data_IF_867897105419
#
_entry.id   IF_867897105419
#
_cell.length_a   1.000
_cell.length_b   1.000
_cell.length_c   1.000
_cell.angle_alpha   90.00
_cell.angle_beta   90.00
_cell.angle_gamma   90.00
#
_symmetry.space_group_name_H-M   'P 1'
#
loop_
_entity.id
_entity.type
_entity.pdbx_description
1 polymer ?
#
# COMPACT_ATOMS: atom_id res chain seq x y z
N UNK A 1 28.72 6.80 -1.34
CA UNK A 1 29.75 6.47 0.04
C UNK A 1 27.99 6.45 0.52
N UNK A 2 27.14 5.48 0.55
CA UNK A 2 25.90 5.33 1.88
C UNK A 2 26.23 5.40 3.04
N UNK A 3 26.59 6.20 3.49
CA UNK A 3 26.53 5.50 5.23
C UNK A 3 25.67 4.49 5.47
N UNK A 4 25.69 3.81 6.31
CA UNK A 4 24.96 2.57 6.87
C UNK A 4 24.34 3.10 7.45
N UNK A 5 22.87 3.79 7.10
CA UNK A 5 21.50 3.81 8.43
C UNK A 5 22.12 2.94 9.28
N UNK A 6 21.94 3.80 10.62
CA UNK A 6 21.98 2.84 11.71
C UNK A 6 21.10 1.85 11.72
N UNK A 7 19.78 1.63 11.24
CA UNK A 7 18.98 1.14 11.64
C UNK A 7 19.18 -0.81 10.80
N UNK A 8 19.56 -1.84 11.06
CA UNK A 8 19.71 -2.77 10.51
C UNK A 8 18.70 -3.37 9.75
N UNK A 9 18.70 -3.91 8.49
CA UNK A 9 18.40 -4.41 7.48
C UNK A 9 18.20 -6.17 7.10
N UNK A 10 17.22 -6.73 7.72
CA UNK A 10 17.62 -8.10 7.46
C UNK A 10 16.76 -8.71 6.20
N UNK A 11 17.43 -9.27 5.32
CA UNK A 11 16.49 -9.61 4.03
C UNK A 11 16.51 -11.79 4.08
N UNK A 12 15.73 -12.23 3.52
CA UNK A 12 15.66 -13.55 3.16
C UNK A 12 16.35 -14.04 1.75
N UNK A 13 16.95 -14.83 1.76
CA UNK A 13 17.90 -15.19 1.04
C UNK A 13 17.32 -14.86 -0.80
N UNK A 14 15.94 -15.58 -1.11
CA UNK A 14 15.71 -14.93 -2.34
C UNK A 14 15.20 -13.44 -2.28
N UNK A 15 15.55 -12.90 -1.59
CA UNK A 15 15.20 -10.87 -1.69
C UNK A 15 16.90 -10.36 -1.68
N UNK A 16 17.35 -11.00 -1.23
CA UNK A 16 19.19 -10.59 -1.19
C UNK A 16 19.56 -10.93 -2.66
N UNK A 17 19.33 -12.36 -3.13
CA UNK A 17 19.93 -12.94 -4.45
C UNK A 17 19.12 -11.54 -5.70
N UNK A 18 17.89 -11.42 -5.66
CA UNK A 18 17.22 -10.93 -6.06
C UNK A 18 17.81 -9.28 -6.88
N UNK A 19 17.71 -8.30 -5.48
CA UNK A 19 18.96 -7.40 -5.03
C UNK A 19 19.76 -7.30 -5.78
N UNK A 20 20.93 -8.21 -5.30
CA UNK A 20 22.11 -8.80 -6.06
C UNK A 20 22.66 -8.99 -7.62
N UNK A 21 21.45 -9.56 -8.01
CA UNK A 21 21.54 -9.72 -9.68
C UNK A 21 20.67 -8.41 -9.89
N UNK A 22 20.31 -7.60 -9.47
CA UNK A 22 19.20 -6.58 -10.11
C UNK A 22 17.94 -6.64 -10.52
N UNK A 23 17.55 -7.98 -10.30
CA UNK A 23 15.84 -8.41 -10.67
C UNK A 23 15.02 -7.63 -9.66
N UNK A 24 13.67 -7.29 -10.70
CA UNK A 24 12.51 -6.54 -9.95
C UNK A 24 12.34 -7.13 -8.58
N UNK A 25 12.20 -6.39 -7.50
CA UNK A 25 11.43 -6.55 -6.20
C UNK A 25 10.52 -5.65 -5.89
N UNK A 26 9.39 -6.17 -5.47
CA UNK A 26 8.26 -5.14 -5.26
C UNK A 26 8.00 -5.48 -3.29
N UNK A 27 7.79 -4.21 -2.66
CA UNK A 27 7.56 -5.00 -0.93
C UNK A 27 6.06 -5.03 -1.06
N UNK A 28 5.70 -5.46 0.52
CA UNK A 28 4.66 -5.58 0.38
C UNK A 28 4.51 -5.20 1.90
N UNK A 29 3.12 -4.57 2.41
CA UNK A 29 2.86 -4.42 3.90
C UNK A 29 2.28 -5.92 4.64
N UNK A 30 3.02 -6.15 5.78
CA UNK A 30 2.49 -6.88 7.09
C UNK A 30 1.08 -6.47 8.14
N UNK A 31 1.12 -5.25 8.06
CA UNK A 31 -0.21 -4.77 8.13
C UNK A 31 -1.64 -5.57 7.85
N UNK A 32 -2.27 -5.86 6.60
CA UNK A 32 -2.71 -6.40 5.56
C UNK A 32 -3.05 -8.04 6.73
N UNK A 33 -1.93 -8.54 7.18
CA UNK A 33 -1.79 -10.04 7.37
C UNK A 33 -2.57 -9.66 8.78
N UNK A 34 -2.39 -9.20 9.63
CA UNK A 34 -2.34 -9.21 11.19
C UNK A 34 -3.74 -8.26 11.57
N UNK A 35 -3.80 -7.69 10.31
CA UNK A 35 -5.28 -6.12 10.46
C UNK A 35 -6.47 -6.54 9.88
N UNK A 36 -6.15 -6.85 8.41
CA UNK A 36 -7.19 -6.94 7.39
C UNK A 36 -8.12 -7.76 7.46
N UNK A 37 -7.49 -9.27 7.73
CA UNK A 37 -8.11 -10.29 7.31
C UNK A 37 -8.47 -11.43 9.12
N UNK A 38 -9.37 -12.00 9.24
CA UNK A 38 -9.29 -13.23 9.96
C UNK A 38 -8.27 -14.50 9.64
N UNK A 39 -7.82 -15.06 10.55
CA UNK A 39 -7.34 -16.47 10.89
C UNK A 39 -8.20 -17.45 10.17
N UNK A 40 -8.09 -18.50 9.12
CA UNK A 40 -6.99 -18.61 8.36
C UNK A 40 -7.01 -17.68 7.15
N UNK A 41 -7.45 -16.92 6.97
CA UNK A 41 -7.87 -16.34 5.32
C UNK A 41 -6.65 -15.17 5.23
N UNK A 42 -6.44 -14.11 6.44
CA UNK A 42 -5.00 -13.68 6.31
C UNK A 42 -4.10 -14.15 5.51
N UNK A 43 -3.97 -15.69 6.04
CA UNK A 43 -2.10 -16.40 5.98
C UNK A 43 -2.53 -16.31 4.64
N UNK A 44 -3.65 -17.00 4.11
CA UNK A 44 -4.03 -17.41 2.59
C UNK A 44 -4.37 -16.30 1.63
N UNK A 45 -4.33 -15.40 1.90
CA UNK A 45 -4.33 -13.77 1.63
C UNK A 45 -3.00 -13.57 0.86
N UNK A 46 -2.17 -13.64 2.27
CA UNK A 46 -0.67 -13.10 2.02
C UNK A 46 -0.24 -14.01 1.15
N UNK A 47 -0.30 -14.77 1.38
CA UNK A 47 0.34 -15.90 -0.14
C UNK A 47 -0.04 -15.60 -1.67
N UNK A 48 -1.10 -15.30 -1.77
CA UNK A 48 -1.77 -15.17 -2.70
C UNK A 48 -1.09 -13.83 -3.61
N UNK A 49 -0.74 -13.10 -2.64
CA UNK A 49 -0.43 -11.26 -2.63
C UNK A 49 1.26 -11.56 -3.30
N UNK A 50 2.06 -12.69 -2.37
CA UNK A 50 3.35 -13.14 -3.16
C UNK A 50 3.38 -13.58 -4.12
N UNK A 51 2.66 -14.49 -4.22
CA UNK A 51 2.09 -15.91 -5.56
C UNK A 51 1.82 -14.39 -7.08
N UNK A 52 0.71 -12.85 -6.55
CA UNK A 52 0.65 -12.29 -7.72
C UNK A 52 2.09 -11.21 -8.01
N UNK A 53 2.54 -11.20 -7.21
CA UNK A 53 3.95 -10.15 -7.52
C UNK A 53 4.92 -11.15 -8.40
N UNK A 54 4.67 -12.10 -8.07
CA UNK A 54 5.73 -13.45 -8.97
C UNK A 54 4.90 -14.19 -10.56
N UNK A 55 3.54 -13.63 -10.32
CA UNK A 55 2.66 -13.67 -11.85
C UNK A 55 3.03 -12.21 -12.44
N UNK A 56 3.54 -11.55 -12.48
CA UNK A 56 3.97 -9.94 -12.83
C UNK A 56 5.02 -10.56 -12.83
N UNK A 57 5.95 -10.93 -12.54
CA UNK A 57 7.70 -11.50 -13.19
C UNK A 57 8.51 -10.95 -11.96
N UNK A 58 8.05 -10.66 -10.75
CA UNK A 58 9.04 -9.89 -9.76
C UNK A 58 9.00 -10.74 -8.44
N UNK A 59 10.37 -10.19 -7.35
CA UNK A 59 10.04 -11.22 -6.64
C UNK A 59 9.38 -10.19 -5.30
N UNK A 60 8.67 -10.79 -4.59
CA UNK A 60 7.81 -10.36 -3.16
C UNK A 60 9.08 -10.38 -2.46
N UNK A 61 8.87 -8.70 -1.74
CA UNK A 61 9.23 -8.91 -0.19
C UNK A 61 8.35 -8.58 0.93
N UNK A 62 7.35 -9.42 1.76
CA UNK A 62 6.94 -8.88 2.80
C UNK A 62 7.66 -8.03 3.78
N UNK A 63 7.17 -6.99 3.94
CA UNK A 63 8.05 -6.39 5.26
C UNK A 63 7.23 -6.14 6.62
N UNK A 64 8.13 -6.51 7.76
CA UNK A 64 8.13 -6.33 9.13
C UNK A 64 8.61 -5.92 10.23
N UNK A 65 8.93 -5.53 11.27
CA UNK A 65 9.71 -5.01 12.55
C UNK A 65 9.86 -6.56 13.39
N UNK A 66 11.29 -7.00 13.92
CA UNK A 66 11.17 -8.05 14.47
C UNK A 66 12.67 -8.23 14.36
N UNK A 67 12.72 -8.42 16.47
CA UNK A 67 14.32 -8.31 16.55
C UNK A 67 15.35 -7.17 16.70
N UNK A 68 14.24 -6.27 16.59
CA UNK A 68 15.05 -4.90 16.14
C UNK A 68 15.56 -3.95 14.51
N UNK A 69 14.86 -5.18 14.55
CA UNK A 69 15.30 -4.95 12.43
C UNK A 69 13.80 -5.13 11.71
N UNK A 70 14.45 -3.77 10.71
CA UNK A 70 13.74 -4.29 9.27
C UNK A 70 13.86 -5.73 8.90
N UNK A 71 12.96 -6.84 8.46
CA UNK A 71 12.85 -7.63 8.00
C UNK A 71 12.14 -8.07 7.00
N UNK A 72 12.89 -8.30 5.57
CA UNK A 72 12.53 -8.06 4.23
C UNK A 72 12.30 -9.35 4.14
N UNK A 73 11.20 -9.61 3.35
CA UNK A 73 10.76 -10.75 2.78
C UNK A 73 10.11 -11.55 3.97
N UNK A 74 9.01 -12.55 3.64
CA UNK A 74 8.58 -13.65 4.56
C UNK A 74 8.57 -15.25 3.85
N UNK A 75 9.38 -15.82 4.78
CA UNK A 75 8.60 -17.19 4.74
C UNK A 75 7.31 -17.89 5.25
N UNK A 76 7.46 -18.76 4.50
CA UNK A 76 6.11 -19.14 4.56
C UNK A 76 5.57 -19.86 6.04
N UNK A 77 6.95 -19.92 6.84
CA UNK A 77 6.76 -20.12 8.39
C UNK A 77 6.61 -18.79 8.86
N UNK A 78 6.81 -17.78 8.55
CA UNK A 78 7.03 -16.54 8.69
C UNK A 78 5.39 -15.57 8.45
N UNK A 79 4.72 -16.23 7.33
CA UNK A 79 3.70 -15.63 7.28
C UNK A 79 2.62 -16.29 8.09
N UNK A 80 2.95 -17.25 8.50
CA UNK A 80 1.71 -18.42 9.33
C UNK A 80 1.75 -18.21 10.72
N UNK A 81 2.76 -18.07 10.74
CA UNK A 81 3.26 -17.25 12.12
C UNK A 81 2.73 -15.91 12.44
N UNK A 82 2.92 -14.40 12.16
CA UNK A 82 2.30 -13.72 11.77
C UNK A 82 0.59 -13.51 11.85
N UNK A 83 0.46 -14.26 11.07
CA UNK A 83 -0.94 -14.47 10.77
C UNK A 83 -2.14 -14.72 11.98
N UNK A 84 -1.18 -15.92 12.60
CA UNK A 84 -1.95 -16.83 13.77
C UNK A 84 -1.02 -15.94 15.37
N UNK A 85 -0.14 -15.53 15.25
CA UNK A 85 0.01 -14.72 16.57
C UNK A 85 -0.84 -13.61 16.90
N UNK A 86 -1.44 -13.60 17.71
CA UNK A 86 -2.50 -12.19 18.78
C UNK A 86 -1.18 -11.07 19.12
N UNK A 87 -2.12 -9.57 18.76
CA UNK A 87 -0.99 -8.54 19.14
C UNK A 87 -0.13 -8.27 19.18
N UNK A 88 0.16 -8.54 17.48
CA UNK A 88 0.98 -7.96 16.54
C UNK A 88 0.60 -6.10 16.66
N UNK A 89 1.62 -5.29 17.31
CA UNK A 89 1.03 -3.94 17.07
C UNK A 89 1.08 -3.42 15.61
N UNK A 90 0.18 -2.61 15.30
CA UNK A 90 0.00 -1.80 13.90
C UNK A 90 1.07 -0.72 14.17
N UNK A 91 2.06 -0.47 12.86
CA UNK A 91 3.33 0.70 12.95
C UNK A 91 3.20 1.50 12.11
N UNK A 92 2.87 2.36 11.82
CA UNK A 92 3.23 3.64 10.70
C UNK A 92 4.68 4.12 11.17
N UNK A 93 5.07 4.91 10.13
CA UNK A 93 6.41 5.31 10.36
C UNK A 93 6.99 6.22 11.59
N UNK A 94 6.46 6.30 12.64
CA UNK A 94 6.28 7.52 13.25
C UNK A 94 6.74 6.68 14.36
N UNK A 95 5.72 5.45 14.35
CA UNK A 95 6.07 4.23 15.65
C UNK A 95 7.53 3.74 15.35
N UNK A 96 7.70 3.33 13.93
CA UNK A 96 9.11 2.74 13.63
C UNK A 96 10.03 3.24 14.98
N UNK A 97 11.01 3.87 14.87
CA UNK A 97 11.71 3.99 15.96
C UNK A 97 11.31 3.40 17.59
N UNK A 98 10.51 3.43 17.79
CA UNK A 98 9.99 3.04 19.20
C UNK A 98 9.59 1.14 19.28
N UNK A 99 9.61 0.84 18.03
CA UNK A 99 9.26 -0.82 17.79
C UNK A 99 10.67 -1.77 17.60
N UNK A 100 11.23 -0.92 16.70
CA UNK A 100 12.80 -1.19 16.46
C UNK A 100 13.75 -1.19 17.89
N UNK A 101 13.52 0.12 18.49
CA UNK A 101 14.48 0.47 19.85
C UNK A 101 13.69 -1.14 20.76
N UNK A 102 12.49 -1.45 21.12
CA UNK A 102 12.27 -2.56 21.72
C UNK A 102 12.23 -3.74 21.25
N UNK A 103 12.20 -4.36 19.91
CA UNK A 103 12.50 -5.48 19.59
C UNK A 103 11.40 -6.75 19.44
N UNK A 104 10.28 -6.18 19.41
CA UNK A 104 9.46 -6.67 19.66
C UNK A 104 8.84 -7.00 18.04
N UNK A 105 7.96 -7.94 17.52
CA UNK A 105 7.54 -8.00 16.28
C UNK A 105 6.01 -6.48 16.23
N UNK A 106 6.17 -5.97 14.56
CA UNK A 106 5.25 -4.82 14.26
C UNK A 106 5.18 -5.29 12.87
N UNK A 107 3.60 -4.95 13.11
CA UNK A 107 3.33 -5.53 10.85
C UNK A 107 3.09 -3.82 10.52
N UNK A 108 3.83 -3.68 9.24
CA UNK A 108 4.06 -2.18 8.95
C UNK A 108 2.83 -1.80 7.95
N UNK A 109 2.16 -0.92 8.34
CA UNK A 109 1.53 0.10 7.60
C UNK A 109 2.00 0.68 6.07
N UNK A 110 1.26 1.28 5.43
CA UNK A 110 1.70 1.65 3.82
C UNK A 110 3.18 2.52 4.39
N UNK A 111 2.94 3.61 5.18
CA UNK A 111 3.94 4.36 5.63
C UNK A 111 5.08 3.76 5.98
N UNK A 112 5.29 3.12 6.88
CA UNK A 112 6.38 2.23 7.41
C UNK A 112 6.74 1.35 6.45
N UNK A 113 6.02 0.63 5.52
CA UNK A 113 6.42 -0.25 4.43
C UNK A 113 7.28 0.64 3.63
N UNK A 114 6.94 1.63 3.10
CA UNK A 114 7.72 2.49 2.43
C UNK A 114 8.78 3.12 2.58
N UNK A 115 8.87 3.65 4.04
CA UNK A 115 10.31 3.61 4.72
C UNK A 115 10.96 2.67 4.30
N UNK A 116 10.48 1.37 5.01
CA UNK A 116 11.46 0.14 4.35
C UNK A 116 11.84 -0.28 3.31
N UNK A 117 10.94 0.03 2.49
CA UNK A 117 11.46 -0.14 1.29
C UNK A 117 12.27 0.43 0.26
N UNK A 118 12.30 2.16 0.72
CA UNK A 118 13.61 2.61 0.79
C UNK A 118 14.87 2.57 0.79
N UNK A 119 14.69 2.41 2.32
CA UNK A 119 15.74 1.63 3.14
C UNK A 119 16.71 0.16 3.04
N UNK A 120 15.77 -0.35 2.16
CA UNK A 120 16.11 -1.56 1.29
C UNK A 120 16.62 -1.79 -0.32
N UNK A 121 16.50 -0.74 -0.41
CA UNK A 121 16.76 -0.15 -1.64
C UNK A 121 15.97 -0.83 -2.80
N UNK A 122 14.48 -0.82 -2.66
CA UNK A 122 13.51 -1.52 -3.24
C UNK A 122 12.12 -0.07 -4.12
N UNK A 123 12.55 -0.29 -5.31
CA UNK A 123 11.63 1.04 -5.56
C UNK A 123 10.50 1.08 -5.64
N UNK A 124 9.48 -0.67 -5.72
CA UNK A 124 8.22 -0.87 -5.69
C UNK A 124 7.79 -1.12 -4.42
N UNK A 125 6.55 -0.30 -4.35
CA UNK A 125 5.94 -0.87 -3.08
C UNK A 125 4.30 -1.40 -3.76
N UNK A 126 3.52 -2.21 -3.26
CA UNK A 126 1.98 -2.34 -3.62
C UNK A 126 1.91 -2.39 -2.47
N UNK A 127 0.08 -1.98 -2.39
CA UNK A 127 -1.21 -2.28 -1.55
C UNK A 127 -2.47 -2.21 -2.37
N UNK A 128 -2.79 -2.59 -1.41
CA UNK A 128 -5.08 -2.48 -2.36
C UNK A 128 -5.18 -1.56 -2.15
N UNK A 129 -4.34 -0.90 -1.15
CA UNK A 129 -5.08 0.84 -0.92
C UNK A 129 -4.64 1.97 0.34
N UNK A 130 -4.30 3.22 -0.11
CA UNK A 130 -3.59 3.95 0.51
C UNK A 130 -4.84 3.97 2.30
N UNK A 131 -3.75 4.90 2.73
CA UNK A 131 -4.71 5.42 3.63
C UNK A 131 -4.80 6.94 3.05
N UNK A 132 -5.45 8.09 3.97
CA UNK A 132 -5.21 9.12 3.21
C UNK A 132 -6.27 10.41 3.78
N UNK A 133 -6.59 11.39 3.34
CA UNK A 133 -7.57 12.68 4.29
C UNK A 133 -8.96 11.68 4.74
N UNK A 134 -9.57 11.83 5.68
CA UNK A 134 -10.97 11.20 6.38
C UNK A 134 -11.96 11.98 6.33
N UNK A 135 -13.15 12.01 5.95
CA UNK A 135 -14.01 12.47 5.88
C UNK A 135 -13.87 13.03 7.22
N UNK A 136 -14.45 14.63 7.27
CA UNK A 136 -14.85 15.85 8.31
C UNK A 136 -13.13 16.31 8.75
N UNK A 137 -12.57 15.54 7.97
CA UNK A 137 -11.22 16.07 8.29
C UNK A 137 -10.50 17.49 8.31
N UNK A 138 -11.39 18.49 7.94
CA UNK A 138 -10.80 20.00 7.58
C UNK A 138 -11.50 20.33 8.82
N UNK A 139 -12.11 19.50 10.15
CA UNK A 139 -12.46 19.73 11.23
C UNK A 139 -11.76 19.15 12.22
N UNK A 140 -11.42 18.01 12.31
CA UNK A 140 -10.82 16.68 12.52
C UNK A 140 -9.41 16.28 12.44
N UNK A 141 -9.20 16.58 11.59
CA UNK A 141 -7.33 17.02 11.12
C UNK A 141 -6.90 15.44 11.45
N UNK A 142 -8.02 14.52 11.11
CA UNK A 142 -7.26 13.13 10.56
C UNK A 142 -7.26 12.51 9.44
N UNK A 143 -5.87 13.01 9.27
CA UNK A 143 -5.35 12.63 8.20
C UNK A 143 -4.21 11.45 8.10
N UNK A 144 -4.26 10.46 6.90
CA UNK A 144 -2.89 9.23 7.28
C UNK A 144 -1.80 10.08 7.00
N UNK A 145 -0.57 9.40 7.70
CA UNK A 145 0.78 9.48 7.88
C UNK A 145 1.40 8.93 6.73
N UNK A 146 0.73 7.75 5.37
CA UNK A 146 1.01 7.76 4.70
C UNK A 146 1.58 8.96 3.41
N UNK A 147 0.25 9.78 3.66
CA UNK A 147 0.29 11.20 2.71
C UNK A 147 1.43 11.75 3.00
N UNK A 148 1.89 12.17 3.85
CA UNK A 148 3.43 12.44 4.40
C UNK A 148 4.55 11.77 4.14
N UNK A 149 4.16 10.59 4.11
CA UNK A 149 5.73 9.61 4.20
C UNK A 149 6.06 9.59 1.98
N UNK A 150 4.74 9.88 1.48
CA UNK A 150 5.57 10.30 0.23
C UNK A 150 5.71 11.25 -0.14
N UNK A 151 5.91 12.10 1.03
CA UNK A 151 6.85 13.45 0.33
C UNK A 151 8.29 13.15 0.67
N UNK A 152 8.89 12.08 1.53
CA UNK A 152 9.72 12.18 2.14
C UNK A 152 10.70 10.41 1.53
N UNK A 153 10.01 9.91 0.67
CA UNK A 153 10.23 8.29 0.36
C UNK A 153 10.35 8.08 -1.09
N UNK A 154 11.33 7.87 -1.68
CA UNK A 154 11.62 7.48 -3.42
C UNK A 154 11.49 6.19 -3.63
N UNK A 155 10.03 5.89 -3.23
CA UNK A 155 9.25 4.65 -3.81
C UNK A 155 8.12 5.31 -4.57
N UNK A 156 7.85 3.82 -5.59
CA UNK A 156 6.36 3.53 -6.74
C UNK A 156 5.43 3.02 -5.79
N UNK A 157 4.20 3.46 -5.47
CA UNK A 157 3.65 3.28 -4.93
C UNK A 157 2.38 2.73 -5.86
N UNK A 158 2.15 1.01 -5.69
CA UNK A 158 1.24 0.74 -6.89
C UNK A 158 -0.66 0.53 -5.89
N UNK A 159 -1.38 0.95 -6.02
CA UNK A 159 -2.82 0.50 -5.66
C UNK A 159 -3.88 0.53 -5.97
N UNK A 160 -5.50 0.30 -5.57
CA UNK A 160 -6.44 0.93 -5.95
C UNK A 160 -6.80 2.03 -5.31
N UNK A 161 -6.23 3.30 -5.49
CA UNK A 161 -6.06 4.33 -5.06
C UNK A 161 -6.30 4.48 -3.19
N UNK A 162 -7.42 5.47 -2.72
CA UNK A 162 -7.73 5.67 -1.52
C UNK A 162 -8.34 4.65 -1.04
N UNK A 163 -8.41 3.73 0.08
CA UNK A 163 -9.89 3.41 0.46
C UNK A 163 -11.07 4.14 0.63
N UNK A 164 -12.38 3.38 0.18
CA UNK A 164 -13.53 4.72 0.19
C UNK A 164 -14.32 4.97 1.37
N UNK A 165 -13.58 4.57 2.44
CA UNK A 165 -14.21 5.21 3.89
C UNK A 165 -13.25 6.67 3.42
N UNK A 166 -12.50 6.97 3.29
CA UNK A 166 -11.93 8.44 3.04
C UNK A 166 -12.76 9.10 2.40
N UNK A 167 -11.98 10.59 3.07
CA UNK A 167 -12.31 11.65 1.38
C UNK A 167 -11.37 11.34 -0.04
N UNK A 168 -11.73 11.20 -0.80
CA UNK A 168 -11.00 10.94 -1.91
C UNK A 168 -10.42 12.34 -2.49
N UNK A 169 -11.84 13.53 -2.62
CA UNK A 169 -11.33 14.31 -3.06
C UNK A 169 -10.60 15.64 -2.47
N UNK A 170 -10.51 15.86 -1.19
CA UNK A 170 -9.55 15.74 0.04
C UNK A 170 -8.06 15.23 0.11
N UNK A 171 -8.13 13.64 -0.41
CA UNK A 171 -6.76 13.20 -0.45
C UNK A 171 -6.05 13.48 -1.80
N UNK A 172 -7.15 14.04 -3.46
CA UNK A 172 -6.66 13.93 -4.53
C UNK A 172 -5.78 15.55 -4.16
N UNK A 173 -6.76 16.43 -3.62
CA UNK A 173 -5.93 17.88 -3.14
C UNK A 173 -5.00 17.98 -2.43
N UNK A 174 -4.85 17.00 -1.22
CA UNK A 174 -3.53 16.42 -0.49
C UNK A 174 -2.24 16.55 -1.39
N UNK A 175 -2.43 15.24 -2.10
CA UNK A 175 -1.31 14.92 -2.78
C UNK A 175 -1.16 16.21 -3.71
N UNK A 176 -1.65 16.96 -4.40
CA UNK A 176 -1.29 17.81 -5.67
C UNK A 176 -0.63 19.00 -4.90
N UNK A 177 -1.39 19.48 -3.87
CA UNK A 177 -0.62 20.22 -2.64
C UNK A 177 0.93 20.06 -2.22
N UNK A 178 1.08 18.82 -1.85
CA UNK A 178 2.41 18.31 -1.49
C UNK A 178 3.19 17.48 -2.93
N UNK A 179 3.20 17.97 -3.93
CA UNK A 179 3.52 17.77 -5.38
C UNK A 179 4.49 16.12 -5.20
N UNK A 180 3.10 15.16 -4.70
CA UNK A 180 3.39 13.71 -5.13
C UNK A 180 2.39 13.75 -6.56
N UNK A 181 3.27 12.98 -7.16
CA UNK A 181 2.69 12.90 -8.97
C UNK A 181 1.47 11.21 -8.51
N UNK A 182 0.52 12.06 -9.02
CA UNK A 182 -0.50 10.34 -9.43
C UNK A 182 -0.69 10.13 -10.70
N UNK A 183 -0.64 8.39 -11.36
CA UNK A 183 -0.79 8.15 -12.20
C UNK A 183 -1.72 7.29 -12.27
N UNK A 184 -3.30 7.04 -12.70
CA UNK A 184 -3.42 6.31 -12.88
C UNK A 184 -3.68 5.37 -14.43
N UNK A 185 -3.17 3.78 -14.29
CA UNK A 185 -2.54 2.89 -14.92
C UNK A 185 -4.27 2.75 -16.40
N UNK A 186 -4.04 2.91 -17.16
CA UNK A 186 -5.53 2.53 -18.02
C UNK A 186 -6.80 2.73 -17.44
N UNK A 187 -6.56 3.77 -17.17
CA UNK A 187 -8.20 4.83 -16.70
C UNK A 187 -7.92 6.03 -16.10
N UNK A 188 -9.05 6.46 -16.76
CA UNK A 188 -8.97 7.96 -16.73
C UNK A 188 -9.96 8.70 -14.96
N UNK A 189 -10.27 7.28 -14.27
CA UNK A 189 -10.66 7.62 -12.92
C UNK A 189 -9.54 7.56 -11.82
N UNK A 190 -9.39 8.04 -10.81
CA UNK A 190 -8.89 7.63 -9.43
C UNK A 190 -9.73 7.06 -8.94
N UNK A 191 -9.57 5.53 -8.82
CA UNK A 191 -10.15 4.39 -8.62
C UNK A 191 -10.08 4.36 -6.36
N UNK A 192 -12.10 3.66 -5.94
CA UNK A 192 -12.23 3.75 -4.85
C UNK A 192 -11.80 2.40 -4.38
N UNK A 193 -10.43 2.25 -4.27
CA UNK A 193 -10.35 0.85 -3.73
C UNK A 193 -11.19 -0.41 -4.73
N UNK A 194 -12.16 -1.29 -3.84
CA UNK A 194 -12.77 -2.20 -4.31
C UNK A 194 -14.22 -2.02 -4.83
N UNK A 195 -14.10 -0.36 -5.08
CA UNK A 195 -15.24 0.35 -6.13
C UNK A 195 -14.67 0.93 -7.10
N UNK A 196 -14.68 0.31 -8.69
CA UNK A 196 -14.09 0.99 -9.58
C UNK A 196 -14.07 2.03 -10.44
N UNK A 197 -15.13 2.90 -10.01
CA UNK A 197 -15.28 4.33 -9.76
C UNK A 197 -15.34 5.25 -8.41
N UNK A 198 -14.06 6.58 -8.39
CA UNK A 198 -14.93 7.00 -7.32
C UNK A 198 -15.53 8.49 -7.85
N UNK A 199 -16.01 8.74 -8.79
CA UNK A 199 -16.15 9.84 -9.32
C UNK A 199 -15.23 11.24 -9.57
N UNK A 200 -14.14 10.69 -9.02
CA UNK A 200 -12.89 11.85 -9.09
C UNK A 200 -11.78 11.90 -10.49
N UNK A 201 -11.67 12.09 -11.41
CA UNK A 201 -10.77 12.21 -12.79
C UNK A 201 -9.42 12.16 -11.90
N UNK A 202 -8.29 11.28 -12.85
CA UNK A 202 -7.20 10.66 -12.20
C UNK A 202 -6.46 12.30 -12.84
N UNK A 203 -5.55 12.76 -11.98
CA UNK A 203 -4.53 14.03 -12.59
C UNK A 203 -3.97 13.51 -13.73
N UNK A 204 -3.53 12.07 -14.13
CA UNK A 204 -2.72 11.69 -15.61
C UNK A 204 -3.11 10.51 -15.61
N UNK A 205 -3.29 9.99 -17.11
CA UNK A 205 -3.05 9.05 -17.69
C UNK A 205 -2.13 8.36 -18.02
N UNK A 206 -1.54 6.89 -18.13
CA UNK A 206 -0.50 5.92 -18.52
C UNK A 206 -1.16 4.51 -19.14
N UNK A 207 -1.05 4.48 -20.18
CA UNK A 207 -1.30 3.00 -20.72
C UNK A 207 0.02 2.50 -20.36
N UNK A 208 0.68 2.31 -20.53
CA UNK A 208 2.10 1.79 -20.87
C UNK A 208 3.28 1.90 -20.09
N UNK A 209 3.78 0.68 -19.59
CA UNK A 209 4.41 0.13 -18.21
C UNK A 209 5.67 0.88 -18.33
N UNK A 210 6.31 0.88 -19.58
CA UNK A 210 7.41 1.58 -20.22
C UNK A 210 7.01 3.10 -20.08
N UNK A 211 6.59 3.66 -20.46
CA UNK A 211 6.49 5.16 -20.40
C UNK A 211 6.15 5.12 -18.06
N UNK A 212 5.22 4.79 -17.86
CA UNK A 212 5.59 4.78 -16.21
C UNK A 212 7.03 4.59 -16.03
N UNK A 213 7.55 3.69 -16.51
CA UNK A 213 8.98 3.63 -15.82
C UNK A 213 10.37 4.63 -16.30
N UNK A 214 9.88 5.26 -17.06
CA UNK A 214 10.62 6.57 -17.75
C UNK A 214 9.88 7.67 -17.05
N UNK A 215 8.62 8.09 -16.60
CA UNK A 215 7.65 9.13 -15.82
C UNK A 215 8.31 8.72 -14.30
N UNK A 216 8.68 7.88 -13.73
CA UNK A 216 9.02 7.05 -12.20
C UNK A 216 10.80 7.93 -12.07
N UNK A 217 11.07 7.75 -13.21
CA UNK A 217 13.28 8.10 -13.41
C UNK A 217 13.26 9.93 -13.77
N UNK A 218 12.06 10.33 -14.60
CA UNK A 218 12.36 11.72 -15.10
C UNK A 218 11.98 12.47 -13.24
N UNK A 219 10.71 11.81 -12.43
CA UNK A 219 10.27 12.18 -11.63
C UNK A 219 11.59 12.21 -10.33
N UNK A 220 12.33 11.82 -10.22
CA UNK A 220 13.64 11.46 -9.51
C UNK A 220 14.35 12.29 -9.91
N UNK A 221 15.00 12.08 -11.29
CA UNK A 221 16.04 13.01 -11.55
C UNK A 221 16.01 14.89 -11.57
N UNK A 222 14.66 14.69 -11.76
CA UNK A 222 14.02 16.12 -11.06
C UNK A 222 14.54 16.79 -9.98
N UNK A 223 15.35 15.84 -8.82
CA UNK A 223 15.86 16.29 -7.27
C UNK A 223 14.08 15.64 -6.67
N UNK A 224 13.41 15.42 -7.18
CA UNK A 224 12.38 14.68 -6.24
C UNK A 224 12.78 13.83 -5.14
N UNK A 225 12.68 14.27 -3.94
CA UNK A 225 12.55 12.85 -3.32
C UNK A 225 11.35 12.53 -2.45
N UNK A 226 10.54 12.34 -3.44
CA UNK A 226 9.15 11.81 -2.91
C UNK A 226 8.78 10.58 -3.64
N UNK A 227 7.38 10.02 -3.56
CA UNK A 227 6.70 9.14 -3.92
C UNK A 227 6.62 8.98 -5.02
N UNK A 228 5.97 7.94 -5.97
CA UNK A 228 5.73 8.59 -7.29
C UNK A 228 4.29 7.38 -6.87
N UNK A 229 2.96 7.81 -6.84
CA UNK A 229 1.69 7.13 -7.05
C UNK A 229 1.33 6.58 -8.45
N UNK A 230 0.75 5.61 -8.38
CA UNK A 230 0.23 4.33 -9.29
C UNK A 230 -1.12 4.06 -9.52
N UNK A 231 -1.56 4.44 -9.61
CA UNK A 231 -3.95 3.91 -9.29
C UNK A 231 -3.72 2.59 -10.67
N UNK A 232 -4.50 1.60 -9.90
CA UNK A 232 -4.99 0.64 -11.06
C UNK A 232 -6.32 0.07 -10.71
N UNK A 233 -7.38 -0.16 -11.29
CA UNK A 233 -8.98 0.40 -10.81
C UNK A 233 -8.66 -1.32 -10.82
N UNK A 234 -9.67 -2.17 -9.41
CA UNK A 234 -10.02 -3.21 -9.52
C UNK A 234 -10.68 -3.89 -11.00
N UNK A 235 -10.61 -5.02 -10.72
CA UNK A 235 -11.15 -5.83 -11.53
C UNK A 235 -12.76 -5.68 -11.97
N UNK A 236 -13.25 -5.52 -13.07
CA UNK A 236 -14.64 -5.39 -13.43
C UNK A 236 -15.34 -6.53 -12.88
N UNK A 237 -15.08 -7.87 -12.61
CA UNK A 237 -15.77 -9.10 -12.18
C UNK A 237 -15.58 -8.76 -10.34
N UNK A 238 -14.95 -7.99 -10.38
CA UNK A 238 -14.24 -8.28 -8.49
C UNK A 238 -14.95 -6.91 -7.79
N UNK A 239 -15.71 -5.99 -8.78
CA UNK A 239 -16.14 -4.50 -7.99
C UNK A 239 -17.35 -4.40 -7.29
N UNK A 240 -16.87 -3.82 -6.28
CA UNK A 240 -18.60 -3.54 -5.80
C UNK A 240 -18.88 -1.77 -6.19
N UNK A 241 -20.22 -1.92 -5.72
CA UNK A 241 -21.32 -0.84 -6.48
C UNK A 241 -20.65 0.26 -5.96
N UNK A 242 -20.24 1.39 -6.44
CA UNK A 242 -20.13 2.59 -5.49
C UNK A 242 -20.97 3.59 -4.61
N UNK A 243 -22.14 3.12 -5.10
CA UNK A 243 -23.51 4.10 -4.42
C UNK A 243 -23.46 2.97 -3.27
N UNK A 244 -23.94 1.67 -3.61
CA UNK A 244 -23.93 0.96 -2.00
C UNK A 244 -22.97 0.73 -1.02
N UNK A 245 -21.69 0.97 -1.34
CA UNK A 245 -20.97 1.16 -0.86
C UNK A 245 -21.16 2.65 -0.19
N UNK A 246 -21.04 3.68 -0.44
CA UNK A 246 -21.11 5.37 -0.44
C UNK A 246 -22.55 5.50 0.95
N UNK A 247 -23.67 4.39 0.37
CA UNK A 247 -24.86 4.74 1.19
C UNK A 247 -24.67 4.05 2.78
N UNK A 248 -23.61 2.71 2.53
CA UNK A 248 -23.03 2.33 4.33
C UNK A 248 -22.37 3.25 4.54
N UNK A 249 -21.33 3.59 3.86
CA UNK A 249 -20.48 4.58 5.12
C UNK A 249 -21.20 5.55 5.34
N UNK A 250 -22.04 6.43 5.18
CA UNK A 250 -23.07 7.75 5.33
C UNK A 250 -23.47 7.70 6.53
N UNK A 251 -24.33 6.02 6.30
CA UNK A 251 -24.95 5.68 7.59
C UNK A 251 -24.10 5.56 8.90
N UNK A 252 -22.88 4.69 8.56
CA UNK A 252 -22.07 4.62 9.32
C UNK A 252 -21.10 5.97 10.15
N UNK A 253 -21.11 6.89 8.82
CA UNK A 253 -20.19 8.21 9.61
C UNK A 253 -21.58 9.16 10.64
N UNK A 254 -22.79 9.01 10.18
CA UNK A 254 -23.66 9.58 11.16
C UNK A 254 -23.66 9.04 12.85
N UNK A 255 -23.55 7.53 12.47
CA UNK A 255 -24.11 6.61 13.52
C UNK A 255 -22.40 6.43 14.92
N UNK A 256 -21.33 6.83 13.93
CA UNK A 256 -20.13 6.45 14.76
C UNK A 256 -20.00 8.22 15.44
N UNK A 257 -20.27 9.51 14.83
CA UNK A 257 -20.67 10.44 15.66
C UNK A 257 -21.89 10.99 16.50
N UNK A 258 -22.72 9.82 16.73
CA UNK A 258 -23.54 9.78 18.04
C UNK A 258 -22.99 8.64 19.13
N UNK A 259 -22.33 7.69 18.52
CA UNK A 259 -21.19 7.00 19.56
C UNK A 259 -19.79 7.54 20.36
N UNK A 260 -19.62 8.36 19.69
CA UNK A 260 -17.98 9.28 20.13
C UNK A 260 -17.00 8.55 19.66
N UNK A 261 -17.42 7.78 18.57
CA UNK A 261 -16.22 7.01 17.87
C UNK A 261 -15.12 7.73 17.21
N UNK A 262 -14.28 7.90 17.24
CA UNK A 262 -13.02 8.94 16.36
C UNK A 262 -11.91 8.43 16.14
N UNK A 263 -10.81 9.07 15.72
CA UNK A 263 -9.36 8.47 15.41
C UNK A 263 -9.18 7.35 14.87
N UNK A 264 -8.28 6.77 15.37
CA UNK A 264 -7.59 5.48 14.49
C UNK A 264 -9.18 4.11 14.75
N UNK A 265 -9.98 4.40 16.00
CA UNK A 265 -11.47 3.35 15.98
C UNK A 265 -12.12 3.88 14.97
N UNK A 266 -12.28 4.79 14.20
CA UNK A 266 -13.27 5.26 13.02
C UNK A 266 -13.08 4.48 12.07
N UNK A 267 -11.63 3.72 11.30
CA UNK A 267 -11.32 2.90 10.46
C UNK A 267 -12.25 1.74 10.29
N UNK A 268 -12.16 1.15 11.47
CA UNK A 268 -12.70 -0.57 12.06
C UNK A 268 -14.64 -0.49 11.99
N UNK A 269 -14.77 0.89 12.45
CA UNK A 269 -16.40 1.32 12.60
C UNK A 269 -16.71 0.83 11.16
N UNK A 270 -16.38 2.17 10.33
CA UNK A 270 -16.79 2.19 8.93
C UNK A 270 -16.63 0.69 8.26
N UNK A 271 -15.52 0.05 8.39
CA UNK A 271 -15.08 -0.99 7.70
C UNK A 271 -16.19 -2.62 8.01
N UNK A 272 -16.49 -2.03 9.17
CA UNK A 272 -17.40 -3.50 9.74
C UNK A 272 -19.02 -2.94 9.00
N UNK A 273 -19.51 -1.77 9.25
CA UNK A 273 -20.52 -1.45 8.33
C UNK A 273 -20.82 -1.59 6.86
N UNK A 274 -19.70 -1.44 6.19
CA UNK A 274 -19.45 -1.64 5.06
C UNK A 274 -19.61 -3.39 4.89
N UNK A 275 -18.75 -3.82 5.61
CA UNK A 275 -18.78 -5.79 5.21
C UNK A 275 -20.31 -6.54 5.61
N UNK A 276 -20.85 -5.89 6.65
CA UNK A 276 -22.22 -5.84 7.00
C UNK A 276 -22.98 -5.37 5.86
N UNK A 277 -22.96 -4.26 5.30
CA UNK A 277 -23.80 -3.81 4.44
C UNK A 277 -23.89 -4.87 2.83
N UNK A 278 -22.25 -5.57 2.54
CA UNK A 278 -21.93 -6.26 1.49
C UNK A 278 -22.19 -7.76 1.60
N UNK A 279 -22.66 -8.02 2.80
CA UNK A 279 -22.70 -9.51 2.51
C UNK A 279 -21.40 -10.71 3.14
N UNK A 280 -20.48 -9.70 3.34
CA UNK A 280 -18.53 -10.19 3.13
C UNK A 280 -18.23 -9.90 1.99
N UNK A 281 -19.20 -9.33 0.97
CA UNK A 281 -18.03 -9.21 -0.65
C UNK A 281 -17.60 -8.02 -0.21
N UNK A 282 -17.33 -7.00 0.47
CA UNK A 282 -16.00 -6.41 0.51
C UNK A 282 -15.32 -6.81 1.09
N UNK A 283 -14.96 -7.92 1.67
CA UNK A 283 -13.78 -8.97 2.30
C UNK A 283 -13.24 -9.57 0.68
N UNK A 284 -13.77 -9.99 0.10
CA UNK A 284 -14.09 -10.79 -1.28
C UNK A 284 -13.10 -9.94 -1.78
N UNK A 285 -13.46 -8.64 -2.36
CA UNK A 285 -13.01 -7.58 -3.23
C UNK A 285 -11.79 -7.18 -2.81
N UNK A 286 -11.52 -6.81 -1.74
CA UNK A 286 -10.63 -6.04 -0.72
C UNK A 286 -8.85 -7.12 -1.45
N UNK A 287 -9.56 -8.83 -1.14
CA UNK A 287 -8.28 -9.69 -1.31
C UNK A 287 -8.14 -9.66 -3.24
N UNK A 288 -9.39 -9.79 -3.97
CA UNK A 288 -8.99 -9.47 -5.01
C UNK A 288 -8.15 -8.52 -5.12
N UNK A 289 -8.66 -6.73 -4.62
CA UNK A 289 -7.60 -5.78 -5.21
C UNK A 289 -6.10 -5.80 -4.71
N UNK A 290 -5.84 -6.69 -3.86
CA UNK A 290 -4.43 -6.65 -2.84
C UNK A 290 -4.12 -7.56 -4.08
N UNK A 291 -4.49 -8.41 -4.68
CA UNK A 291 -3.74 -9.59 -5.38
C UNK A 291 -3.46 -9.03 -6.92
N UNK A 292 -4.67 -8.15 -7.23
CA UNK A 292 -4.54 -7.34 -8.67
C UNK A 292 -3.63 -6.59 -8.48
N UNK A 293 -3.46 -5.65 -7.76
CA UNK A 293 -2.39 -4.78 -7.33
C UNK A 293 -0.72 -5.07 -7.53
N UNK A 294 -1.25 -5.88 -7.05
CA UNK A 294 0.39 -6.73 -6.49
C UNK A 294 0.83 -7.34 -7.67
N UNK A 295 0.12 -7.78 -8.36
CA UNK A 295 0.21 -8.21 -9.75
C UNK A 295 0.84 -7.12 -10.81
N UNK A 296 -0.45 -6.31 -11.05
CA UNK A 296 0.17 -4.72 -11.64
C UNK A 296 1.95 -4.13 -11.26
N UNK A 297 1.96 -4.35 -10.04
CA UNK A 297 3.29 -3.72 -9.81
C UNK A 297 4.31 -4.27 -9.82
N UNK A 298 4.62 -6.03 -9.78
CA UNK A 298 5.08 -6.47 -10.64
C UNK A 298 5.26 -6.41 -11.84
N UNK A 299 4.44 -6.40 -12.78
CA UNK A 299 4.82 -5.55 -14.44
C UNK A 299 5.42 -4.50 -14.43
N UNK A 300 5.16 -3.57 -13.42
CA UNK A 300 5.75 -2.30 -13.81
C UNK A 300 7.17 -2.21 -12.81
N UNK A 301 7.61 -2.82 -11.56
CA UNK A 301 8.72 -3.41 -11.40
C UNK A 301 9.92 -4.18 -12.54
N UNK A 302 9.36 -5.15 -13.34
CA UNK A 302 10.43 -5.45 -14.57
C UNK A 302 10.21 -4.38 -15.49
N UNK A 303 9.32 -4.06 -15.67
CA UNK A 303 9.44 -2.01 -17.15
C UNK A 303 10.26 -1.45 -16.71
N UNK A 304 10.59 -1.00 -14.98
CA UNK A 304 11.37 -0.14 -14.68
C UNK A 304 12.65 -0.71 -14.55
N UNK A 305 12.91 -1.94 -14.31
CA UNK A 305 14.61 -2.43 -14.21
C UNK A 305 14.82 -2.57 -15.17
N UNK A 306 14.09 -3.25 -16.13
CA UNK A 306 14.65 -3.37 -18.33
C UNK A 306 14.43 -1.69 -17.71
N UNK A 307 13.96 -0.96 -17.97
CA UNK A 307 14.45 0.71 -18.45
C UNK A 307 15.73 1.22 -17.94
N UNK A 308 16.24 0.95 -16.69
CA UNK A 308 17.55 1.11 -15.62
C UNK A 308 18.69 0.24 -16.47
N UNK A 309 18.59 -0.73 -17.10
CA UNK A 309 19.83 -1.91 -17.84
C UNK A 309 19.70 -1.04 -19.16
N UNK A 310 18.82 -0.28 -19.99
CA UNK A 310 19.32 0.20 -20.76
C UNK A 310 19.51 1.52 -20.61
N UNK A 311 19.72 2.02 -19.20
CA UNK A 311 20.35 3.30 -19.19
C UNK A 311 21.33 3.04 -18.73
N UNK A 312 22.21 2.18 -18.08
CA UNK A 312 23.16 1.61 -17.86
C UNK A 312 24.43 1.11 -18.97
N UNK A 313 23.28 1.07 -20.52
CA UNK A 313 24.34 0.26 -21.04
C UNK A 313 24.87 1.47 -22.47
#
# INVERSE_FOLDING_TARGET
MSASNGVPVVYTEEVREALHEGKAVVALESNVITHGLPYPDNAATARKVEDAVRSGGAVPATICIEAGAIRVGMSDADIERFASLPGIPKVSSRDLPVVLAQGGPGATTVASSVVAAELAGIPFFSSAGIGGVHRGAQETWDVSSDLIQFTRSKVAVVCAGAKMILDLGLTLEYLETQCVPVVAYRSDDFPAFYCRTSGHRAPHRLDDERVIARAIEAHWALGNNSSFLITTPVREEDAIDSAEVDTAIRAAVAEAARDGVSGQAITKYLMRAVDAATDGRSAKANMAVLASCAEAAGRLAVAHSAHLAELAA
#
